data_IF_993340868754
#
_entry.id   IF_993340868754
#
_cell.length_a   1.000
_cell.length_b   1.000
_cell.length_c   1.000
_cell.angle_alpha   90.00
_cell.angle_beta   90.00
_cell.angle_gamma   90.00
#
_symmetry.space_group_name_H-M   'P 1'
#
loop_
_entity.id
_entity.type
_entity.pdbx_description
1 polymer ?
#
# COMPACT_ATOMS: atom_id res chain seq x y z
N UNK A 1 19.56 36.47 -52.74
CA UNK A 1 20.20 35.53 -52.24
C UNK A 1 19.56 34.27 -51.64
N UNK A 2 19.75 33.38 -52.57
CA UNK A 2 18.57 31.69 -51.87
C UNK A 2 19.72 31.10 -52.38
N UNK A 3 20.20 29.97 -52.04
CA UNK A 3 20.87 28.58 -52.21
C UNK A 3 21.78 28.17 -51.21
N UNK A 4 21.23 28.02 -49.76
CA UNK A 4 22.40 26.93 -49.38
C UNK A 4 21.38 26.02 -48.69
N UNK A 5 20.25 25.50 -48.96
CA UNK A 5 19.46 24.44 -48.83
C UNK A 5 20.36 22.99 -48.83
N UNK A 6 21.28 22.89 -49.00
CA UNK A 6 22.18 21.80 -49.29
C UNK A 6 23.33 21.87 -48.69
N UNK A 7 23.86 23.04 -48.48
CA UNK A 7 25.26 22.84 -47.43
C UNK A 7 25.20 21.84 -46.30
N UNK A 8 26.49 21.10 -46.57
CA UNK A 8 26.33 19.92 -45.50
C UNK A 8 26.55 20.13 -43.62
N UNK A 9 27.29 21.18 -43.62
CA UNK A 9 26.64 21.86 -42.16
C UNK A 9 25.33 22.28 -41.62
N UNK A 10 24.43 22.22 -42.85
CA UNK A 10 22.93 22.71 -42.39
C UNK A 10 22.19 21.04 -41.92
N UNK A 11 23.10 20.11 -42.91
CA UNK A 11 22.44 18.67 -43.02
C UNK A 11 22.86 18.31 -41.77
N UNK A 12 24.54 18.32 -41.00
CA UNK A 12 24.73 17.85 -39.96
C UNK A 12 24.07 18.64 -38.71
N UNK A 13 23.32 20.06 -38.97
CA UNK A 13 22.52 20.17 -37.73
C UNK A 13 21.70 19.81 -37.55
N UNK A 14 20.87 19.50 -38.80
CA UNK A 14 19.71 18.63 -38.71
C UNK A 14 19.65 17.87 -38.40
N UNK A 15 20.53 16.83 -38.64
CA UNK A 15 20.99 15.18 -37.62
C UNK A 15 21.04 15.98 -35.99
N UNK A 16 22.07 16.81 -35.90
CA UNK A 16 22.62 17.05 -34.24
C UNK A 16 21.06 17.46 -33.78
N UNK A 17 20.42 18.25 -34.02
CA UNK A 17 18.68 18.44 -33.46
C UNK A 17 17.82 17.32 -33.83
N UNK A 18 17.90 15.98 -33.96
CA UNK A 18 17.15 14.85 -33.90
C UNK A 18 16.46 15.03 -35.02
N UNK A 19 16.46 14.98 -36.17
CA UNK A 19 16.23 14.03 -37.70
C UNK A 19 16.82 13.47 -37.67
N UNK A 20 16.04 12.36 -38.20
CA UNK A 20 16.63 11.11 -38.11
C UNK A 20 16.84 10.47 -40.14
N UNK A 21 15.60 11.56 -41.12
CA UNK A 21 15.89 11.25 -42.26
C UNK A 21 15.62 12.62 -43.00
N UNK A 22 16.76 12.93 -43.95
CA UNK A 22 16.70 14.07 -44.61
C UNK A 22 17.10 13.53 -46.23
N UNK A 23 15.90 14.32 -46.86
CA UNK A 23 15.81 13.87 -48.44
C UNK A 23 16.12 14.59 -49.36
N UNK A 24 17.36 14.80 -49.90
CA UNK A 24 18.11 15.72 -50.81
C UNK A 24 17.54 15.86 -52.53
N UNK A 25 17.90 17.29 -53.08
CA UNK A 25 17.45 17.33 -54.11
C UNK A 25 18.63 16.87 -55.00
N UNK A 26 18.36 16.53 -56.88
CA UNK A 26 16.79 16.63 -57.15
C UNK A 26 15.76 14.84 -56.35
N UNK A 27 14.70 15.28 -55.84
CA UNK A 27 13.57 14.26 -55.05
C UNK A 27 13.41 13.06 -55.91
N UNK A 28 14.63 11.51 -55.04
CA UNK A 28 14.18 10.56 -55.35
C UNK A 28 12.99 9.64 -54.74
N UNK A 29 12.09 9.56 -55.39
CA UNK A 29 10.84 8.92 -55.30
C UNK A 29 11.32 7.54 -54.27
N UNK A 30 12.10 6.86 -54.60
CA UNK A 30 12.44 5.44 -54.18
C UNK A 30 13.21 5.55 -52.77
N UNK A 31 13.80 7.19 -52.44
CA UNK A 31 14.01 7.28 -51.00
C UNK A 31 12.79 7.76 -50.17
N UNK A 32 12.39 9.24 -50.84
CA UNK A 32 11.03 9.65 -50.35
C UNK A 32 10.15 8.25 -49.85
N UNK A 33 9.88 6.87 -50.72
CA UNK A 33 8.89 5.93 -50.19
C UNK A 33 9.75 4.85 -49.27
N UNK A 34 10.80 4.59 -49.22
CA UNK A 34 10.99 4.17 -48.06
C UNK A 34 11.61 4.75 -47.00
N UNK A 35 11.71 6.26 -47.05
CA UNK A 35 11.63 6.84 -45.59
C UNK A 35 10.30 6.71 -44.89
N UNK A 36 9.38 6.89 -46.01
CA UNK A 36 8.03 6.87 -45.25
C UNK A 36 7.61 5.38 -44.89
N UNK A 37 7.92 4.15 -45.54
CA UNK A 37 7.54 2.84 -44.95
C UNK A 37 8.74 2.69 -43.49
N UNK A 38 9.65 3.04 -43.69
CA UNK A 38 10.52 3.08 -41.94
C UNK A 38 9.45 4.09 -41.09
N UNK A 39 9.55 5.05 -41.42
CA UNK A 39 8.21 6.12 -40.02
C UNK A 39 6.95 5.26 -40.07
N UNK A 40 6.57 4.69 -40.45
CA UNK A 40 5.77 3.56 -40.56
C UNK A 40 5.42 2.44 -39.44
N UNK A 41 6.72 1.67 -39.91
CA UNK A 41 7.26 0.91 -38.77
C UNK A 41 7.50 1.19 -37.43
N UNK A 42 8.24 2.50 -37.40
CA UNK A 42 8.11 2.90 -35.93
C UNK A 42 7.02 3.24 -35.28
N UNK A 43 6.43 3.95 -35.93
CA UNK A 43 4.82 4.31 -35.40
C UNK A 43 4.10 2.72 -34.68
N UNK A 44 4.03 1.82 -35.65
CA UNK A 44 3.58 0.58 -34.95
C UNK A 44 4.52 -0.26 -33.91
N UNK A 45 6.27 -0.09 -33.84
CA UNK A 45 6.13 -0.79 -33.13
C UNK A 45 6.35 -0.10 -31.64
N UNK A 46 5.91 1.47 -31.95
CA UNK A 46 5.67 2.42 -30.07
C UNK A 46 4.40 1.89 -30.08
N UNK A 47 3.66 1.46 -30.88
CA UNK A 47 2.14 0.91 -30.20
C UNK A 47 1.97 -0.43 -29.95
N UNK A 48 2.64 -0.79 -30.17
CA UNK A 48 2.61 -2.22 -29.89
C UNK A 48 3.88 -2.55 -28.41
N UNK A 49 4.82 -1.49 -28.56
CA UNK A 49 5.61 -1.80 -27.13
C UNK A 49 4.18 -1.07 -26.42
N UNK A 50 3.75 0.13 -26.21
CA UNK A 50 2.45 0.89 -25.61
C UNK A 50 1.79 -0.54 -25.11
N UNK A 51 1.34 -1.17 -26.15
CA UNK A 51 0.52 -2.26 -25.82
C UNK A 51 0.76 -3.14 -24.85
N UNK A 52 2.13 -3.81 -25.14
CA UNK A 52 2.89 -5.07 -24.25
C UNK A 52 2.79 -4.24 -22.98
N UNK A 53 3.08 -2.75 -22.42
CA UNK A 53 3.26 -2.20 -21.35
C UNK A 53 2.16 -2.06 -20.65
N UNK A 54 0.69 -1.87 -21.72
CA UNK A 54 -0.51 -1.79 -20.93
C UNK A 54 -1.05 -2.95 -20.12
N UNK A 55 -0.82 -4.51 -21.00
CA UNK A 55 -1.08 -5.68 -21.05
C UNK A 55 0.23 -5.85 -19.71
N UNK A 56 1.07 -5.67 -19.24
CA UNK A 56 1.90 -5.87 -17.84
C UNK A 56 1.60 -5.27 -16.51
N UNK A 57 0.98 -3.95 -17.13
CA UNK A 57 0.06 -3.12 -16.20
C UNK A 57 -0.27 -3.57 -15.31
N UNK A 58 -1.96 -4.49 -16.33
CA UNK A 58 -2.84 -5.16 -15.88
C UNK A 58 -2.55 -6.14 -15.31
N UNK A 59 -1.67 -6.87 -15.39
CA UNK A 59 -1.38 -7.84 -14.69
C UNK A 59 -0.77 -8.62 -13.52
N UNK A 60 -0.16 -6.41 -13.25
CA UNK A 60 0.67 -6.13 -11.99
C UNK A 60 -0.83 -5.94 -11.01
N UNK A 61 -2.19 -5.22 -11.95
CA UNK A 61 -2.72 -4.26 -10.95
C UNK A 61 -3.56 -5.76 -10.14
N UNK A 62 -3.83 -6.76 -11.32
CA UNK A 62 -4.76 -7.98 -10.78
C UNK A 62 -3.98 -8.72 -9.98
N UNK A 63 -2.60 -8.80 -9.48
CA UNK A 63 -1.67 -9.30 -8.62
C UNK A 63 -1.87 -8.92 -7.53
N UNK A 64 -1.78 -7.56 -7.75
CA UNK A 64 -1.76 -6.55 -6.45
C UNK A 64 -3.12 -6.58 -5.57
N UNK A 65 -4.14 -6.59 -6.46
CA UNK A 65 -5.82 -6.41 -5.67
C UNK A 65 -6.02 -7.81 -4.64
N UNK A 66 -5.39 -9.21 -5.69
CA UNK A 66 -5.73 -10.07 -5.31
C UNK A 66 -4.78 -10.64 -3.86
N UNK A 67 -3.80 -10.09 -3.29
CA UNK A 67 -2.88 -10.12 -2.25
C UNK A 67 -3.66 -9.19 -1.74
N UNK A 68 -4.12 -8.15 -1.53
CA UNK A 68 -5.01 -6.99 -0.59
C UNK A 68 -6.48 -7.28 -0.11
N UNK A 69 -6.87 -7.92 -1.18
CA UNK A 69 -7.91 -8.90 -0.35
C UNK A 69 -7.83 -9.82 0.08
N UNK A 70 -6.18 -10.72 0.32
CA UNK A 70 -6.18 -11.84 1.28
C UNK A 70 -5.47 -10.99 2.29
N UNK A 71 -4.89 -9.80 2.59
CA UNK A 71 -4.56 -9.59 3.43
C UNK A 71 -5.53 -8.61 4.40
N UNK A 72 -6.67 -8.23 3.88
CA UNK A 72 -7.60 -7.61 4.93
C UNK A 72 -8.78 -9.12 5.41
N UNK A 73 -8.95 -10.50 4.81
CA UNK A 73 -9.25 -11.12 5.41
C UNK A 73 -8.35 -12.15 6.56
N UNK A 74 -7.59 -11.73 6.43
CA UNK A 74 -6.67 -12.24 7.60
C UNK A 74 -6.45 -10.98 8.47
N UNK A 75 -6.44 -9.89 8.39
CA UNK A 75 -7.49 -8.67 9.08
C UNK A 75 -7.78 -9.06 10.36
N UNK A 76 -9.22 -9.20 9.12
CA UNK A 76 -10.81 -9.79 9.76
C UNK A 76 -10.64 -11.43 10.68
N UNK A 77 -9.64 -12.18 10.38
CA UNK A 77 -9.54 -13.33 11.40
C UNK A 77 -8.71 -12.98 12.42
N UNK A 78 -7.77 -12.03 12.36
CA UNK A 78 -7.46 -11.92 13.63
C UNK A 78 -7.94 -11.06 14.04
N UNK A 79 -8.79 -10.19 14.03
CA UNK A 79 -10.03 -9.46 15.06
C UNK A 79 -10.52 -9.75 15.26
N UNK A 80 -11.22 -11.20 15.07
CA UNK A 80 -11.82 -12.46 15.32
C UNK A 80 -11.26 -13.29 16.18
N UNK A 81 -10.42 -13.21 16.18
CA UNK A 81 -9.20 -14.33 17.27
C UNK A 81 -9.22 -13.39 18.75
N UNK A 82 -9.10 -12.18 18.58
CA UNK A 82 -8.93 -11.40 19.28
C UNK A 82 -10.50 -10.78 20.12
N UNK A 83 -11.58 -11.35 19.44
CA UNK A 83 -13.06 -11.04 20.04
C UNK A 83 -13.76 -9.75 19.82
N UNK A 84 -12.79 -8.94 18.94
CA UNK A 84 -13.88 -7.43 18.83
C UNK A 84 -13.98 -7.30 17.27
N UNK A 85 -14.12 -8.65 16.42
CA UNK A 85 -14.61 -8.07 15.28
C UNK A 85 -15.81 -7.79 15.27
N UNK A 86 -16.86 -7.74 15.76
CA UNK A 86 -17.65 -7.37 16.41
C UNK A 86 -18.46 -5.67 17.14
N UNK A 87 -16.86 -4.92 17.41
CA UNK A 87 -17.13 -3.67 18.08
C UNK A 87 -16.89 -2.71 16.59
N UNK A 88 -17.45 -1.67 17.22
CA UNK A 88 -17.40 -0.51 16.00
C UNK A 88 -16.22 0.02 15.86
N UNK A 89 -15.09 -0.32 16.56
CA UNK A 89 -14.16 -0.12 16.06
C UNK A 89 -13.46 -1.12 15.27
N UNK A 90 -13.74 -1.97 14.83
CA UNK A 90 -13.08 -3.10 14.21
C UNK A 90 -13.11 -2.42 12.69
N UNK A 91 -13.71 -2.03 12.06
CA UNK A 91 -14.25 -1.28 10.85
C UNK A 91 -13.44 -0.30 10.78
N UNK A 92 -13.15 0.79 11.64
CA UNK A 92 -12.30 1.58 11.66
C UNK A 92 -10.91 1.34 11.23
N UNK A 93 -10.67 0.17 12.83
CA UNK A 93 -9.19 -0.72 12.08
C UNK A 93 -9.04 -1.01 10.72
N UNK A 94 -9.72 -1.82 10.15
CA UNK A 94 -9.89 -2.15 9.20
C UNK A 94 -9.83 -1.08 7.75
N UNK A 95 -10.19 -0.15 7.69
CA UNK A 95 -10.31 1.04 6.83
C UNK A 95 -8.66 1.71 7.02
N UNK A 96 -8.22 1.58 8.46
CA UNK A 96 -6.73 2.31 8.81
C UNK A 96 -5.95 1.65 7.91
N UNK A 97 -6.02 -0.15 8.04
CA UNK A 97 -5.19 -0.80 7.05
C UNK A 97 -5.18 -1.22 6.37
N UNK A 98 -6.69 -0.82 5.41
CA UNK A 98 -7.07 -1.07 3.92
C UNK A 98 -6.19 0.24 3.38
N UNK A 99 -6.44 1.48 3.92
CA UNK A 99 -5.57 2.91 3.77
C UNK A 99 -4.28 2.82 3.74
N UNK A 100 -3.42 2.33 4.21
CA UNK A 100 -2.26 1.67 4.89
C UNK A 100 -1.67 0.83 3.35
N UNK A 101 -2.51 -0.09 3.48
CA UNK A 101 -1.90 -0.88 2.70
C UNK A 101 -2.34 -0.23 0.47
N UNK A 102 -2.99 0.18 0.68
CA UNK A 102 -3.19 0.96 -0.64
C UNK A 102 -2.54 2.20 -0.58
N UNK A 103 -1.92 3.22 -0.11
CA UNK A 103 -0.78 4.16 -0.15
C UNK A 103 0.80 3.35 -0.18
N UNK A 104 0.71 1.84 -0.11
CA UNK A 104 2.57 1.78 0.11
C UNK A 104 3.06 2.14 1.64
N UNK A 105 2.62 3.27 1.99
CA UNK A 105 2.96 4.07 3.21
C UNK A 105 3.20 2.59 4.22
N UNK A 106 3.88 1.74 4.00
CA UNK A 106 4.65 0.58 5.07
C UNK A 106 5.56 1.34 6.37
N UNK A 107 5.71 2.19 6.00
CA UNK A 107 6.63 2.80 7.01
C UNK A 107 5.81 3.73 8.48
N UNK A 108 6.96 3.38 9.47
CA UNK A 108 6.49 3.26 10.93
C UNK A 108 6.48 5.09 11.24
N UNK A 109 6.13 6.01 10.03
CA UNK A 109 6.45 7.52 10.41
C UNK A 109 5.07 8.04 9.95
N UNK A 110 4.46 7.54 10.04
CA UNK A 110 2.81 8.29 9.95
C UNK A 110 2.21 8.27 11.80
N UNK A 111 1.18 9.44 11.64
CA UNK A 111 0.50 9.14 13.06
C UNK A 111 -0.91 9.00 13.23
N UNK A 112 -1.34 8.08 13.64
CA UNK A 112 -3.09 7.62 13.47
C UNK A 112 -3.55 8.45 13.43
N UNK A 113 -3.27 9.91 13.96
CA UNK A 113 -4.19 10.78 14.37
C UNK A 113 -4.60 11.88 12.83
N UNK A 114 -3.52 11.55 11.86
CA UNK A 114 -3.11 12.20 10.67
C UNK A 114 -4.17 11.25 9.72
N UNK A 115 -4.07 10.26 9.93
CA UNK A 115 -4.65 8.75 9.30
C UNK A 115 -6.55 8.61 9.65
N UNK A 116 -6.85 9.07 10.59
CA UNK A 116 -8.35 9.33 10.96
C UNK A 116 -8.51 10.26 10.39
N UNK A 117 -8.05 12.17 9.78
CA UNK A 117 -8.38 13.17 9.72
C UNK A 117 -8.42 12.82 8.18
N UNK A 118 -7.75 12.06 7.29
CA UNK A 118 -7.85 11.80 6.20
C UNK A 118 -9.27 10.59 5.86
N UNK A 119 -9.70 10.26 6.98
CA UNK A 119 -10.98 8.96 6.66
C UNK A 119 -11.82 8.81 6.95
N UNK A 120 -12.26 10.34 8.16
CA UNK A 120 -13.35 10.41 9.36
C UNK A 120 -13.71 12.27 9.21
N UNK A 121 -14.68 12.61 8.99
CA UNK A 121 -15.61 13.77 9.38
C UNK A 121 -15.30 14.31 10.73
N UNK A 122 -14.77 13.14 11.31
CA UNK A 122 -14.68 13.43 12.94
C UNK A 122 -13.97 11.90 13.65
N UNK A 123 -12.27 12.82 13.65
CA UNK A 123 -11.03 11.61 13.84
C UNK A 123 -11.15 11.18 15.09
N UNK A 124 -11.52 12.27 16.12
CA UNK A 124 -11.56 11.77 17.69
C UNK A 124 -11.99 10.80 17.79
N UNK A 125 -13.34 11.16 17.17
CA UNK A 125 -14.40 9.95 17.52
C UNK A 125 -13.52 8.73 16.86
N UNK A 126 -13.36 8.39 15.75
CA UNK A 126 -12.68 7.24 15.09
C UNK A 126 -11.84 7.02 16.01
N UNK A 127 -10.75 7.44 16.45
CA UNK A 127 -9.99 7.68 17.42
C UNK A 127 -10.20 6.52 18.50
N UNK A 128 -11.04 7.19 19.29
CA UNK A 128 -11.86 6.53 20.65
C UNK A 128 -12.29 5.15 20.52
N UNK A 129 -13.30 5.17 19.02
CA UNK A 129 -13.64 4.02 18.78
C UNK A 129 -12.87 3.23 18.48
N UNK A 130 -11.93 3.13 17.70
CA UNK A 130 -10.34 2.01 17.78
C UNK A 130 -10.25 1.81 19.24
N UNK A 131 -9.91 2.58 20.34
CA UNK A 131 -9.16 2.37 21.45
C UNK A 131 -10.24 1.67 22.17
N UNK A 132 -11.30 1.88 22.23
CA UNK A 132 -12.79 0.93 22.99
C UNK A 132 -12.55 -0.41 22.50
N UNK A 133 -12.79 -0.68 21.21
CA UNK A 133 -12.39 -1.78 20.69
C UNK A 133 -11.10 -2.40 21.26
N UNK A 134 -9.79 -1.75 20.62
CA UNK A 134 -8.20 -2.52 21.45
C UNK A 134 -8.35 -2.49 23.05
N UNK A 135 -9.36 -1.68 24.22
CA UNK A 135 -8.93 -2.35 25.26
C UNK A 135 -10.13 -3.64 25.47
N UNK A 136 -10.75 -3.56 24.71
CA UNK A 136 -11.43 -5.13 24.92
C UNK A 136 -11.08 -6.06 24.48
N UNK A 137 -10.17 -6.27 23.32
CA UNK A 137 -9.41 -7.26 22.84
C UNK A 137 -8.30 -7.38 24.18
N UNK A 138 -7.78 -6.14 24.30
CA UNK A 138 -6.51 -6.16 25.90
C UNK A 138 -7.48 -7.55 26.96
N UNK A 139 -8.66 -7.08 27.32
CA UNK A 139 -9.04 -7.98 28.17
C UNK A 139 -9.24 -8.92 27.94
N UNK A 140 -9.86 -9.21 26.79
CA UNK A 140 -10.38 -10.92 26.33
C UNK A 140 -8.51 -11.82 26.35
N UNK A 141 -7.68 -10.79 25.75
CA UNK A 141 -6.15 -11.74 25.62
C UNK A 141 -5.66 -11.61 27.19
N UNK A 142 -5.78 -10.93 28.24
CA UNK A 142 -5.73 -10.77 29.33
C UNK A 142 -6.49 -12.16 29.83
N UNK A 143 -7.93 -12.54 29.65
CA UNK A 143 -8.28 -13.06 30.71
C UNK A 143 -8.12 -14.46 29.93
N UNK A 144 -7.71 -14.59 28.16
CA UNK A 144 -6.85 -16.07 27.79
C UNK A 144 -5.52 -16.29 28.57
N UNK A 145 -4.98 -15.20 28.88
CA UNK A 145 -3.72 -15.72 29.71
C UNK A 145 -3.66 -16.10 30.63
N UNK A 146 -4.99 -15.55 31.68
CA UNK A 146 -5.23 -16.28 33.17
C UNK A 146 -5.67 -17.19 32.87
N UNK A 147 -6.32 -17.85 31.97
CA UNK A 147 -6.92 -19.65 32.13
C UNK A 147 -5.63 -20.01 31.83
N UNK A 148 -5.12 -19.89 30.40
CA UNK A 148 -4.43 -20.76 29.58
C UNK A 148 -3.40 -19.68 29.35
N UNK A 149 -2.18 -19.95 29.91
CA UNK A 149 -1.05 -18.70 29.38
C UNK A 149 -0.53 -19.54 28.47
N UNK A 150 -0.40 -21.07 27.84
CA UNK A 150 -0.15 -22.14 26.85
C UNK A 150 -0.87 -21.60 25.64
N UNK A 151 -2.26 -20.65 25.49
CA UNK A 151 -2.41 -20.86 24.10
C UNK A 151 -2.17 -19.96 23.22
N UNK A 152 -1.94 -20.34 21.94
CA UNK A 152 -1.18 -19.78 21.13
C UNK A 152 -2.09 -18.17 20.85
N UNK A 153 -2.94 -18.28 20.98
CA UNK A 153 -3.60 -16.49 20.38
C UNK A 153 -2.35 -15.78 21.31
N UNK A 154 -2.49 -16.09 22.69
CA UNK A 154 -2.02 -15.10 23.96
C UNK A 154 -0.62 -15.28 23.59
N UNK A 155 0.14 -15.96 23.37
CA UNK A 155 1.46 -16.56 23.39
C UNK A 155 2.07 -15.51 21.93
N UNK A 156 1.22 -15.66 21.11
CA UNK A 156 1.04 -14.90 19.65
C UNK A 156 0.85 -13.43 19.55
N UNK A 157 0.11 -13.35 20.27
CA UNK A 157 -0.94 -11.50 20.54
C UNK A 157 -0.06 -10.50 21.43
N UNK A 158 -0.34 -11.23 22.71
CA UNK A 158 0.34 -10.49 23.52
C UNK A 158 1.13 -9.75 23.72
N UNK A 159 2.48 -9.97 22.97
CA UNK A 159 3.70 -8.72 22.59
C UNK A 159 3.49 -8.56 21.26
N UNK A 160 2.75 -9.29 20.08
CA UNK A 160 2.98 -9.06 18.83
C UNK A 160 2.08 -7.84 18.40
N UNK A 161 0.91 -7.86 19.02
CA UNK A 161 -0.53 -6.56 18.79
C UNK A 161 -0.11 -5.93 20.28
N UNK A 162 -0.19 -5.74 21.24
CA UNK A 162 -0.01 -5.52 22.45
C UNK A 162 1.60 -5.54 22.84
N UNK A 163 1.51 -4.63 24.32
CA UNK A 163 2.95 -4.71 25.05
C UNK A 163 2.50 -6.11 26.39
N UNK A 164 3.40 -6.54 25.97
CA UNK A 164 3.09 -7.62 26.94
C UNK A 164 3.18 -7.31 28.95
N UNK A 165 3.93 -5.95 28.92
CA UNK A 165 3.82 -5.60 30.07
C UNK A 165 2.40 -5.02 30.37
N UNK A 166 1.50 -4.20 29.44
CA UNK A 166 0.31 -3.75 29.38
C UNK A 166 -0.63 -5.25 29.44
N UNK A 167 -0.81 -6.01 29.26
CA UNK A 167 -1.19 -6.84 28.99
C UNK A 167 -1.03 -8.01 30.42
N UNK A 168 -0.11 -7.69 31.05
CA UNK A 168 0.16 -8.21 32.22
C UNK A 168 -0.68 -7.48 33.28
N UNK A 169 -0.29 -5.97 33.60
CA UNK A 169 -0.79 -5.39 34.23
C UNK A 169 -2.81 -5.51 34.28
N UNK A 170 -3.36 -5.85 32.95
CA UNK A 170 -4.51 -6.02 32.50
C UNK A 170 -5.26 -7.09 33.75
N UNK A 171 -4.03 -8.41 33.59
CA UNK A 171 -4.16 -9.53 34.38
C UNK A 171 -4.02 -9.42 35.62
N UNK A 172 -3.54 -8.36 36.07
CA UNK A 172 -3.51 -8.61 37.60
C UNK A 172 -4.37 -7.43 37.80
N UNK A 173 -4.99 -6.83 37.40
CA UNK A 173 -5.93 -5.71 37.16
C UNK A 173 -7.32 -6.54 37.49
N UNK A 174 -7.31 -7.54 36.54
CA UNK A 174 -8.50 -8.34 36.48
C UNK A 174 -8.88 -9.18 37.63
N UNK A 175 -7.69 -9.89 38.39
CA UNK A 175 -7.62 -10.72 39.44
C UNK A 175 -7.41 -9.96 40.47
N UNK A 176 -8.02 -8.45 40.51
CA UNK A 176 -8.18 -7.79 41.63
C UNK A 176 -6.39 -7.44 42.48
N UNK A 177 -5.42 -7.37 42.19
CA UNK A 177 -4.22 -7.00 42.72
C UNK A 177 -4.29 -5.57 42.43
N UNK A 178 -4.41 -5.33 41.08
CA UNK A 178 -4.15 -3.68 40.89
C UNK A 178 -5.48 -2.82 40.92
N UNK A 179 -5.34 -1.54 41.10
CA UNK A 179 -6.36 -0.66 40.41
C UNK A 179 -6.26 -0.33 39.53
N UNK A 180 -5.58 -0.07 38.46
CA UNK A 180 -5.90 0.17 37.14
C UNK A 180 -5.17 -0.98 36.06
N UNK A 181 -5.74 -1.10 35.01
CA UNK A 181 -5.25 -1.77 34.39
C UNK A 181 -4.45 -1.25 32.61
N UNK A 182 -4.05 -2.22 31.93
CA UNK A 182 -2.98 -1.99 31.15
C UNK A 182 -3.56 -1.29 30.09
N UNK A 183 -2.36 -0.39 29.18
CA UNK A 183 -3.08 0.61 28.56
C UNK A 183 -2.83 0.11 27.00
N UNK A 184 -3.41 0.60 25.83
CA UNK A 184 -3.32 -0.02 24.60
C UNK A 184 -2.40 1.12 23.53
N UNK A 185 -2.11 0.80 22.76
CA UNK A 185 -0.69 1.87 21.93
C UNK A 185 -1.51 1.59 20.31
N UNK A 186 -2.73 2.24 19.72
CA UNK A 186 -3.27 2.18 18.42
C UNK A 186 -1.83 1.92 17.69
N UNK A 187 -1.10 2.33 17.69
CA UNK A 187 -0.26 2.74 16.21
C UNK A 187 0.40 1.29 16.31
N UNK A 188 1.27 0.77 17.56
CA UNK A 188 1.62 -0.67 17.81
C UNK A 188 0.22 -1.71 17.29
N UNK A 189 -0.57 -2.00 17.95
CA UNK A 189 -1.93 -2.49 17.43
C UNK A 189 -1.82 -2.41 15.60
N UNK A 190 -1.82 -1.86 15.09
CA UNK A 190 -1.45 -1.31 13.52
C UNK A 190 -0.79 -2.10 13.28
N UNK A 191 0.77 -1.07 13.27
CA UNK A 191 1.65 -2.27 12.60
C UNK A 191 2.07 -3.40 12.92
N UNK A 192 1.52 -4.06 14.51
CA UNK A 192 2.07 -5.02 14.39
C UNK A 192 0.66 -6.43 13.25
N UNK A 193 -0.77 -5.82 13.13
CA UNK A 193 -1.95 -6.35 12.61
C UNK A 193 -1.41 -6.62 11.04
N UNK A 194 -0.65 -4.98 10.67
CA UNK A 194 -0.50 -5.22 9.60
C UNK A 194 1.07 -6.51 8.76
N UNK A 195 2.11 -6.70 9.74
CA UNK A 195 3.03 -7.13 9.69
C UNK A 195 2.34 -8.94 9.49
N UNK A 196 1.17 -9.32 10.55
CA UNK A 196 0.69 -10.45 10.78
C UNK A 196 -0.32 -11.35 9.32
N UNK A 197 -0.25 -9.86 8.75
CA UNK A 197 -1.13 -9.82 7.52
C UNK A 197 -0.75 -9.94 6.07
N UNK A 198 0.66 -9.93 5.96
CA UNK A 198 1.77 -10.34 5.01
C UNK A 198 2.78 -11.60 5.19
N UNK A 199 2.41 -12.30 6.36
CA UNK A 199 3.08 -13.44 6.66
C UNK A 199 2.07 -14.70 6.66
#
# INVERSE_FOLDING_TARGET
MISQVSSKNLIEQAYSSGIEFFISKPINIVEVVKVIENVLEKIKMEETLGRIKSMFSDLDINKSEKLKSNEIEKIRFILSKLGILGEIGSKDIINICQYLLDNKERMFNYKVSEICEKLSDNPKAMEQRIRRALNKGLTNIASLGIEDYMNDDFIQYSNSLYNFEDVRLEMDYIRGKNSYGGKVNIKKFIEGILLHSEC
#
